data_IF_975183035079
#
_entry.id   IF_975183035079
#
_cell.length_a   1.000
_cell.length_b   1.000
_cell.length_c   1.000
_cell.angle_alpha   90.00
_cell.angle_beta   90.00
_cell.angle_gamma   90.00
#
_symmetry.space_group_name_H-M   'P 1'
#
loop_
_entity.id
_entity.type
_entity.pdbx_description
1 polymer ?
#
# COMPACT_ATOMS: atom_id res chain seq x y z
N UNK A 1 -9.93 -20.91 4.39
CA UNK A 1 -9.21 -19.76 4.85
C UNK A 1 -9.80 -18.48 4.48
N UNK A 2 -9.56 -17.19 5.33
CA UNK A 2 -10.12 -16.23 5.68
C UNK A 2 -8.22 -15.13 5.84
N UNK A 3 -8.71 -14.32 4.45
CA UNK A 3 -7.49 -13.17 4.66
C UNK A 3 -7.93 -11.43 4.36
N UNK A 4 -7.76 -11.13 5.25
CA UNK A 4 -8.00 -9.62 6.07
C UNK A 4 -6.90 -8.34 5.98
N UNK A 5 -6.11 -9.20 6.38
CA UNK A 5 -4.48 -8.30 6.36
C UNK A 5 -4.22 -7.52 5.81
N UNK A 6 -4.35 -6.28 5.21
CA UNK A 6 -3.67 -5.18 4.09
C UNK A 6 -2.15 -6.06 4.00
N UNK A 7 -2.42 -5.72 2.72
CA UNK A 7 -0.81 -6.28 2.02
C UNK A 7 -0.50 -7.76 2.12
N UNK A 8 -1.41 -8.71 2.52
CA UNK A 8 -1.53 -10.11 2.34
C UNK A 8 -1.66 -10.26 0.75
N UNK A 9 -0.29 -11.22 1.02
CA UNK A 9 -0.53 -11.84 -0.83
C UNK A 9 -1.35 -13.28 -1.40
N UNK A 10 -2.57 -13.38 -2.14
CA UNK A 10 -2.58 -14.63 -2.19
C UNK A 10 -2.56 -14.60 -4.20
N UNK A 11 -2.36 -16.07 -3.85
CA UNK A 11 -1.97 -16.45 -5.56
C UNK A 11 -2.87 -17.36 -5.69
N UNK A 12 -3.11 -17.42 -6.98
CA UNK A 12 -4.01 -18.37 -7.43
C UNK A 12 -4.54 -17.85 -9.51
N UNK A 13 -3.86 -19.27 -10.13
CA UNK A 13 -5.12 -19.04 -11.09
C UNK A 13 -3.51 -17.94 -12.08
N UNK A 14 -2.45 -18.22 -11.36
CA UNK A 14 -1.58 -17.27 -12.03
C UNK A 14 -1.57 -15.71 -12.10
N UNK A 15 -2.75 -15.27 -11.03
CA UNK A 15 -2.81 -13.85 -10.60
C UNK A 15 -2.24 -13.60 -9.41
N UNK A 16 -1.86 -12.85 -8.54
CA UNK A 16 -1.65 -12.21 -7.47
C UNK A 16 -2.44 -10.69 -6.93
N UNK A 17 -3.25 -11.47 -5.88
CA UNK A 17 -4.43 -10.31 -5.20
C UNK A 17 -3.89 -9.88 -4.30
N UNK A 18 -4.24 -8.75 -3.59
CA UNK A 18 -3.30 -8.32 -2.81
C UNK A 18 -4.55 -7.34 -1.80
N UNK A 19 -4.63 -7.97 -0.62
CA UNK A 19 -5.70 -7.21 0.78
C UNK A 19 -5.39 -5.68 0.39
N UNK A 20 -5.73 -4.79 0.14
CA UNK A 20 -5.98 -3.55 0.05
C UNK A 20 -5.13 -3.31 -1.39
N UNK A 21 -5.23 -4.11 -2.57
CA UNK A 21 -4.82 -3.84 -3.85
C UNK A 21 -5.47 -3.85 -4.95
N UNK A 22 -5.31 -3.28 -5.73
CA UNK A 22 -6.35 -2.71 -6.91
C UNK A 22 -6.77 -3.60 -7.96
N UNK A 23 -8.24 -4.00 -7.85
CA UNK A 23 -8.26 -4.96 -9.18
C UNK A 23 -9.32 -4.34 -9.92
N UNK A 24 -9.48 -4.90 -11.15
CA UNK A 24 -10.71 -4.28 -12.26
C UNK A 24 -11.44 -5.31 -12.57
N UNK A 25 -12.96 -5.20 -12.58
CA UNK A 25 -13.32 -6.38 -13.39
C UNK A 25 -13.58 -6.26 -14.67
N UNK A 26 -13.16 -7.83 -15.70
CA UNK A 26 -13.43 -7.85 -16.95
C UNK A 26 -14.57 -8.32 -17.35
N UNK A 27 -14.89 -8.08 -18.57
CA UNK A 27 -15.83 -8.70 -19.65
C UNK A 27 -16.56 -9.88 -18.97
N UNK A 28 -16.03 -10.51 -17.98
CA UNK A 28 -16.88 -11.76 -17.62
C UNK A 28 -17.56 -11.40 -16.00
N UNK A 29 -17.59 -10.30 -15.95
CA UNK A 29 -18.27 -9.47 -14.63
C UNK A 29 -19.51 -9.17 -15.05
N UNK A 30 -20.59 -8.63 -14.32
CA UNK A 30 -21.74 -7.70 -14.64
C UNK A 30 -21.03 -6.18 -14.09
N UNK A 31 -19.61 -6.48 -13.33
CA UNK A 31 -18.78 -5.17 -12.88
C UNK A 31 -18.06 -4.68 -14.27
N UNK A 32 -18.00 -5.16 -15.34
CA UNK A 32 -17.02 -5.02 -16.26
C UNK A 32 -16.80 -3.35 -16.31
N UNK A 33 -15.45 -3.03 -16.44
CA UNK A 33 -14.80 -1.94 -16.45
C UNK A 33 -14.74 -1.15 -15.19
N UNK A 34 -15.10 -1.72 -14.11
CA UNK A 34 -15.34 -1.06 -12.54
C UNK A 34 -13.67 -1.43 -12.15
N UNK A 35 -13.25 -0.17 -11.84
CA UNK A 35 -11.92 -1.07 -10.36
C UNK A 35 -12.25 -0.61 -9.22
N UNK A 36 -11.66 -1.07 -8.60
CA UNK A 36 -11.96 -0.95 -6.93
C UNK A 36 -10.72 -1.83 -6.21
N UNK A 37 -10.73 -2.24 -4.53
CA UNK A 37 -9.93 -2.63 -3.84
C UNK A 37 -10.61 -3.93 -3.29
N UNK A 38 -8.89 -4.88 -2.89
CA UNK A 38 -10.11 -6.00 -2.10
C UNK A 38 -9.80 -6.03 -1.01
N UNK A 39 -10.46 -6.32 -0.54
CA UNK A 39 -11.35 -6.26 1.20
C UNK A 39 -10.55 -7.22 1.62
N UNK A 40 -11.33 -8.59 1.56
CA UNK A 40 -10.89 -9.91 1.69
C UNK A 40 -10.87 -11.00 0.76
N UNK A 41 -10.20 -11.89 1.51
CA UNK A 41 -10.07 -13.28 0.61
C UNK A 41 -11.09 -14.60 1.26
N UNK A 42 -12.31 -15.25 0.80
CA UNK A 42 -12.05 -16.67 1.55
C UNK A 42 -12.09 -17.53 0.66
N UNK A 43 -11.40 -18.83 1.20
CA UNK A 43 -11.18 -19.62 -0.10
C UNK A 43 -11.16 -20.94 0.82
N UNK A 44 -11.95 -22.48 0.41
CA UNK A 44 -12.80 -23.57 0.88
C UNK A 44 -13.75 -23.24 2.02
N UNK A 45 -13.65 -24.02 2.96
CA UNK A 45 -14.64 -24.29 3.82
C UNK A 45 -15.18 -22.48 4.09
N UNK A 46 -14.34 -21.58 4.43
CA UNK A 46 -14.63 -19.89 4.63
C UNK A 46 -15.79 -19.26 4.00
N UNK A 47 -15.97 -20.09 1.93
CA UNK A 47 -16.59 -19.40 1.27
C UNK A 47 -17.96 -19.04 1.55
N UNK A 48 -18.75 -18.26 0.94
CA UNK A 48 -19.98 -17.39 1.10
C UNK A 48 -20.82 -18.56 -0.46
N UNK A 49 -20.29 -18.25 -1.72
CA UNK A 49 -20.34 -18.65 -3.03
C UNK A 49 -20.45 -20.47 -2.60
N UNK A 50 -21.09 -21.42 -3.59
CA UNK A 50 -21.11 -22.22 -3.71
C UNK A 50 -20.42 -22.68 -5.20
N UNK A 51 -19.21 -21.62 -5.34
CA UNK A 51 -18.44 -21.77 -6.54
C UNK A 51 -17.22 -22.74 -6.17
N UNK A 52 -16.52 -23.39 -6.95
CA UNK A 52 -14.95 -24.25 -7.06
C UNK A 52 -14.18 -23.17 -6.33
N UNK A 53 -14.27 -21.43 -6.83
CA UNK A 53 -13.00 -21.25 -6.90
C UNK A 53 -13.32 -20.01 -5.23
N UNK A 54 -11.93 -19.08 -5.20
CA UNK A 54 -12.26 -18.49 -4.07
C UNK A 54 -12.91 -17.10 -4.15
N UNK A 55 -13.58 -16.55 -2.38
CA UNK A 55 -14.09 -15.67 -2.43
C UNK A 55 -13.48 -14.70 -2.57
N UNK A 56 -13.30 -13.42 -3.64
CA UNK A 56 -12.65 -11.76 -3.43
C UNK A 56 -13.57 -11.13 -3.05
N UNK A 57 -13.56 -10.44 -2.09
CA UNK A 57 -14.76 -9.35 -1.59
C UNK A 57 -13.73 -8.26 -1.74
N UNK A 58 -14.82 -7.48 -2.91
CA UNK A 58 -14.18 -6.15 -3.63
C UNK A 58 -14.92 -5.05 -3.13
N UNK A 59 -14.68 -3.38 -3.06
CA UNK A 59 -14.95 -2.36 -2.89
C UNK A 59 -14.63 -1.83 -4.20
N UNK A 60 -15.84 -1.79 -5.13
CA UNK A 60 -15.61 -0.89 -6.27
C UNK A 60 -15.76 0.88 -6.12
N UNK A 61 -14.78 0.88 -6.84
CA UNK A 61 -15.22 2.47 -7.39
C UNK A 61 -16.30 3.49 -7.89
N UNK A 62 -17.03 4.48 -7.84
CA UNK A 62 -18.31 4.70 -8.28
C UNK A 62 -17.58 5.03 -9.70
N UNK A 63 -18.41 4.92 -10.85
CA UNK A 63 -18.19 5.16 -12.17
C UNK A 63 -18.02 6.37 -12.38
N UNK A 64 -16.48 7.07 -13.00
CA UNK A 64 -16.57 8.43 -13.05
C UNK A 64 -17.09 9.17 -14.05
N UNK A 65 -17.93 8.21 -15.10
CA UNK A 65 -18.00 9.30 -16.41
C UNK A 65 -19.91 8.85 -16.58
N UNK A 66 -20.19 9.53 -17.12
CA UNK A 66 -22.23 8.94 -17.03
C UNK A 66 -22.06 8.03 -18.62
N UNK A 67 -21.40 7.60 -19.04
CA UNK A 67 -21.32 6.45 -20.34
C UNK A 67 -21.49 5.34 -19.12
N UNK A 68 -20.53 5.06 -18.17
CA UNK A 68 -20.00 4.02 -17.41
C UNK A 68 -21.27 3.80 -16.46
N UNK A 69 -21.91 4.77 -15.79
CA UNK A 69 -23.51 4.98 -15.63
C UNK A 69 -24.09 4.47 -16.45
N UNK A 70 -24.99 4.51 -17.48
CA UNK A 70 -25.50 3.97 -18.29
C UNK A 70 -25.37 2.59 -19.00
N UNK A 71 -24.68 2.14 -19.03
CA UNK A 71 -24.32 1.23 -19.56
C UNK A 71 -23.85 0.39 -18.18
N UNK A 72 -23.60 0.19 -16.81
CA UNK A 72 -24.01 -0.27 -15.60
C UNK A 72 -25.27 -0.37 -15.03
N UNK A 73 -26.03 0.56 -15.37
CA UNK A 73 -27.91 0.58 -15.41
C UNK A 73 -28.33 -0.23 -16.24
N UNK A 74 -28.07 -0.04 -17.26
CA UNK A 74 -28.12 -0.99 -18.64
C UNK A 74 -28.45 -2.60 -18.54
N UNK A 75 -27.22 -3.45 -17.87
CA UNK A 75 -26.50 -4.49 -17.62
C UNK A 75 -27.43 -4.67 -16.12
N UNK A 76 -27.32 -4.26 -15.32
CA UNK A 76 -28.07 -4.86 -14.44
C UNK A 76 -29.98 -4.59 -14.52
N UNK A 77 -30.41 -3.75 -15.43
CA UNK A 77 -31.57 -3.40 -15.66
C UNK A 77 -32.12 -4.77 -16.27
N UNK A 78 -31.37 -5.19 -17.03
CA UNK A 78 -31.25 -6.32 -18.06
C UNK A 78 -31.28 -7.93 -17.42
N UNK A 79 -30.28 -7.78 -16.12
CA UNK A 79 -30.15 -9.12 -15.28
C UNK A 79 -31.34 -8.82 -14.49
N UNK A 80 -31.96 -7.99 -14.01
CA UNK A 80 -32.83 -8.11 -13.20
C UNK A 80 -34.62 -8.14 -13.63
N UNK A 81 -34.22 -7.84 -15.16
CA UNK A 81 -35.41 -7.82 -15.88
C UNK A 81 -36.50 -6.43 -15.82
N UNK A 82 -35.98 -5.41 -14.64
CA UNK A 82 -36.47 -4.22 -14.37
C UNK A 82 -35.73 -2.93 -14.18
N UNK A 83 -36.28 -1.67 -14.28
CA UNK A 83 -35.19 -0.75 -14.16
C UNK A 83 -34.03 -0.65 -12.95
N UNK A 84 -33.22 -0.27 -12.67
CA UNK A 84 -31.89 -0.26 -11.75
C UNK A 84 -31.16 1.11 -12.38
N UNK A 85 -31.11 1.63 -10.85
CA UNK A 85 -30.43 3.13 -11.33
C UNK A 85 -28.85 2.88 -10.07
N UNK A 86 -27.87 3.52 -10.27
CA UNK A 86 -26.99 3.00 -9.79
C UNK A 86 -26.93 3.59 -7.84
N UNK A 87 -28.07 3.57 -7.45
CA UNK A 87 -28.66 4.11 -5.96
C UNK A 87 -28.97 2.23 -5.35
N UNK A 88 -29.51 1.68 -6.81
CA UNK A 88 -29.91 0.27 -6.19
C UNK A 88 -28.07 -0.72 -6.69
N UNK A 89 -27.51 -0.39 -6.82
CA UNK A 89 -26.06 -0.91 -7.71
C UNK A 89 -25.10 -1.32 -6.00
N UNK A 90 -25.08 -2.47 -5.15
CA UNK A 90 -23.86 -2.62 -4.34
C UNK A 90 -22.61 -2.52 -5.36
N UNK A 91 -22.02 -1.41 -4.79
CA UNK A 91 -20.66 -1.44 -4.98
C UNK A 91 -19.48 -2.01 -3.84
N UNK A 92 -20.10 -1.87 -2.64
CA UNK A 92 -19.24 -2.11 -1.42
C UNK A 92 -19.70 -3.51 -1.20
N UNK A 93 -18.75 -4.51 -1.03
CA UNK A 93 -18.57 -5.90 -0.64
C UNK A 93 -18.78 -6.87 -1.56
N UNK A 94 -18.47 -6.53 -2.92
CA UNK A 94 -19.38 -7.46 -3.85
C UNK A 94 -18.25 -8.84 -3.89
N UNK A 95 -18.84 -9.73 -3.86
CA UNK A 95 -18.20 -10.76 -4.10
C UNK A 95 -17.92 -11.41 -5.68
N UNK A 96 -16.64 -11.62 -6.27
CA UNK A 96 -16.20 -11.72 -7.31
C UNK A 96 -14.96 -12.87 -7.34
N UNK A 97 -15.48 -13.93 -8.05
CA UNK A 97 -14.62 -14.89 -8.58
C UNK A 97 -13.15 -13.85 -9.39
N UNK A 98 -12.02 -15.27 -9.27
CA UNK A 98 -10.76 -14.27 -9.75
C UNK A 98 -10.92 -14.25 -11.19
N UNK A 99 -11.24 -15.47 -11.69
CA UNK A 99 -11.52 -15.24 -13.57
C UNK A 99 -12.52 -13.65 -13.85
N UNK A 100 -12.98 -13.36 -13.28
CA UNK A 100 -13.68 -12.11 -12.98
C UNK A 100 -12.63 -10.66 -13.14
N UNK A 101 -11.64 -10.76 -12.65
CA UNK A 101 -10.97 -9.97 -12.21
C UNK A 101 -9.63 -9.70 -12.54
N UNK A 102 -9.24 -8.75 -12.91
CA UNK A 102 -7.66 -8.30 -13.16
C UNK A 102 -7.32 -7.67 -12.03
N UNK A 103 -5.81 -8.37 -10.86
CA UNK A 103 -5.05 -7.44 -10.20
C UNK A 103 -4.64 -6.43 -10.88
N UNK A 104 -4.11 -5.62 -10.41
CA UNK A 104 -3.24 -4.23 -11.49
C UNK A 104 -2.06 -4.46 -10.21
N UNK A 105 -0.88 -4.33 -11.14
CA UNK A 105 0.66 -3.87 -10.39
C UNK A 105 1.15 -2.88 -9.32
N UNK A 106 -0.46 -1.88 -9.90
CA UNK A 106 0.02 -0.50 -9.40
C UNK A 106 -0.51 -0.45 -7.66
N UNK A 107 0.45 -0.46 -6.71
CA UNK A 107 -0.01 0.35 -5.70
C UNK A 107 -1.56 0.75 -5.31
N UNK A 108 -2.30 0.54 -4.52
CA UNK A 108 -3.33 1.32 -4.37
C UNK A 108 -3.01 2.74 -4.53
N UNK A 109 -3.34 3.46 -5.37
CA UNK A 109 -3.64 4.54 -6.07
C UNK A 109 -4.72 5.65 -4.95
N UNK A 110 -4.40 5.97 -3.80
CA UNK A 110 -5.52 6.67 -3.29
C UNK A 110 -6.04 7.53 -4.24
N UNK A 111 -6.81 7.17 -4.67
CA UNK A 111 -7.42 8.28 -6.14
C UNK A 111 -7.96 10.06 -5.12
N UNK A 112 -6.82 10.57 -5.01
CA UNK A 112 -6.58 12.15 -4.55
C UNK A 112 -6.12 12.80 -6.06
N UNK A 113 -7.35 13.96 -7.02
CA UNK A 113 -6.94 14.19 -7.70
C UNK A 113 -5.40 14.75 -7.63
N UNK A 114 -4.50 14.25 -8.37
CA UNK A 114 -2.89 14.47 -8.46
C UNK A 114 -2.54 15.78 -9.43
N UNK A 115 -3.91 16.20 -10.30
CA UNK A 115 -3.68 16.82 -11.68
C UNK A 115 -2.89 18.21 -11.03
N UNK A 116 -3.11 18.73 -10.28
CA UNK A 116 -2.84 19.99 -9.23
C UNK A 116 -1.40 19.79 -8.44
N UNK A 117 -1.62 17.99 -8.11
CA UNK A 117 -0.19 18.03 -6.98
C UNK A 117 1.05 17.85 -7.52
N UNK A 118 0.95 17.11 -8.75
CA UNK A 118 2.15 16.93 -9.34
C UNK A 118 2.74 18.02 -10.24
N UNK A 119 2.10 19.14 -10.50
CA UNK A 119 3.26 19.87 -10.46
C UNK A 119 3.17 20.32 -9.38
N UNK A 120 3.41 20.46 -7.97
CA UNK A 120 3.51 20.58 -6.85
C UNK A 120 5.00 20.00 -6.46
N UNK A 121 4.53 18.43 -6.59
CA UNK A 121 5.25 17.63 -6.31
C UNK A 121 7.26 17.62 -7.48
N UNK A 122 6.76 17.58 -8.37
CA UNK A 122 7.65 17.67 -9.87
C UNK A 122 8.28 18.79 -9.15
N UNK A 123 7.72 20.30 -9.02
CA UNK A 123 8.52 21.47 -8.19
C UNK A 123 9.36 21.31 -6.96
N UNK A 124 8.70 20.38 -6.10
CA UNK A 124 9.60 19.76 -4.93
C UNK A 124 10.95 19.02 -5.69
N UNK A 125 10.59 17.84 -6.38
CA UNK A 125 12.13 17.44 -6.75
C UNK A 125 12.85 18.30 -7.71
N UNK A 126 12.63 19.24 -8.16
CA UNK A 126 13.55 19.96 -8.68
C UNK A 126 13.92 21.08 -8.31
N UNK A 127 13.51 21.54 -6.85
CA UNK A 127 14.01 22.03 -6.03
C UNK A 127 14.83 21.49 -5.10
N UNK A 128 14.81 20.18 -4.65
CA UNK A 128 15.09 19.19 -3.78
C UNK A 128 16.80 18.98 -4.85
N UNK A 129 16.59 18.50 -5.93
CA UNK A 129 18.13 18.18 -7.61
C UNK A 129 18.59 19.60 -7.29
N UNK A 130 18.04 20.37 -7.34
CA UNK A 130 19.40 22.14 -7.03
C UNK A 130 19.58 22.27 -5.96
N UNK A 131 19.45 21.45 -4.76
CA UNK A 131 19.83 21.86 -3.47
C UNK A 131 21.88 21.83 -3.87
N UNK A 132 22.38 22.60 -3.42
CA UNK A 132 23.99 22.74 -3.50
C UNK A 132 24.18 21.56 -1.98
N UNK A 133 25.11 20.55 -1.88
CA UNK A 133 25.74 19.46 -0.93
C UNK A 133 25.51 20.40 0.44
N UNK A 134 26.44 21.39 0.44
CA UNK A 134 26.31 21.61 2.00
C UNK A 134 24.69 21.98 2.34
N UNK A 135 23.56 22.54 1.99
CA UNK A 135 22.39 22.96 2.17
C UNK A 135 21.69 21.40 2.68
N UNK A 136 22.19 20.14 1.70
CA UNK A 136 21.62 18.98 2.07
C UNK A 136 22.59 18.28 3.33
N UNK A 137 23.64 18.34 3.64
CA UNK A 137 24.38 18.22 4.54
C UNK A 137 23.98 19.27 6.54
N UNK A 138 23.74 19.90 5.68
CA UNK A 138 22.63 21.16 6.57
C UNK A 138 21.45 20.33 7.04
N UNK A 139 20.56 19.42 6.48
CA UNK A 139 19.51 18.59 6.71
C UNK A 139 19.42 17.56 7.48
N UNK A 140 19.45 18.13 8.89
CA UNK A 140 19.34 16.67 9.91
C UNK A 140 18.08 15.71 9.99
N UNK A 141 17.40 15.81 9.19
CA UNK A 141 15.64 15.23 9.26
C UNK A 141 16.32 13.83 9.41
N UNK A 142 17.05 13.07 8.42
CA UNK A 142 17.31 11.84 9.00
C UNK A 142 18.56 10.94 8.63
N UNK A 143 19.15 10.23 9.40
CA UNK A 143 20.43 10.01 9.69
C UNK A 143 20.79 9.65 8.36
N UNK A 144 21.94 10.09 7.82
CA UNK A 144 23.11 9.52 7.11
C UNK A 144 24.38 10.02 7.18
N UNK A 145 24.57 8.52 6.99
CA UNK A 145 26.37 7.99 7.28
C UNK A 145 26.60 7.07 6.42
N UNK A 146 28.04 6.86 6.27
CA UNK A 146 28.48 6.25 5.46
C UNK A 146 28.38 4.41 5.57
N UNK A 147 28.23 3.62 5.26
CA UNK A 147 27.70 1.97 5.51
C UNK A 147 29.21 1.51 6.21
N UNK A 148 30.14 1.36 5.80
CA UNK A 148 31.47 1.62 6.30
C UNK A 148 32.17 2.37 6.45
N UNK A 149 33.71 2.12 6.89
CA UNK A 149 34.98 3.05 7.49
C UNK A 149 35.37 3.65 5.73
N UNK A 150 35.16 3.20 4.79
CA UNK A 150 35.54 3.23 3.50
C UNK A 150 34.71 4.28 2.51
N UNK A 151 33.87 4.39 3.43
CA UNK A 151 32.46 4.82 2.16
C UNK A 151 32.20 4.53 1.42
N UNK A 152 31.71 3.17 0.95
CA UNK A 152 31.50 2.87 -0.33
C UNK A 152 30.37 3.01 -0.88
N UNK A 153 29.42 2.56 0.73
CA UNK A 153 27.77 3.35 0.19
C UNK A 153 27.51 4.22 1.13
N UNK A 154 26.26 5.21 1.13
CA UNK A 154 25.65 5.81 2.11
C UNK A 154 24.07 5.42 2.15
N UNK A 155 24.16 5.17 3.69
CA UNK A 155 22.94 4.79 4.16
C UNK A 155 22.06 6.12 4.91
N UNK A 156 20.87 5.81 4.82
CA UNK A 156 19.59 6.76 5.01
C UNK A 156 18.75 5.66 5.88
N UNK A 157 18.46 6.10 7.14
CA UNK A 157 17.72 5.55 8.58
C UNK A 157 16.48 5.81 8.68
N UNK A 158 15.22 5.47 8.28
CA UNK A 158 14.01 6.32 8.11
C UNK A 158 13.20 5.95 9.74
N UNK A 159 13.73 4.37 10.09
CA UNK A 159 12.60 4.40 10.96
C UNK A 159 14.23 3.77 12.27
N UNK A 160 13.90 3.76 13.53
CA UNK A 160 14.54 3.72 14.63
C UNK A 160 13.68 2.57 15.52
N UNK A 161 14.72 1.58 16.35
CA UNK A 161 13.67 0.65 16.98
C UNK A 161 13.63 1.62 18.84
N UNK A 162 12.76 1.61 18.87
CA UNK A 162 12.12 2.42 20.28
C UNK A 162 12.89 2.13 21.56
N UNK A 163 12.98 0.40 21.74
CA UNK A 163 13.89 0.54 23.06
C UNK A 163 15.03 0.47 23.20
N UNK A 164 16.01 0.21 21.75
CA UNK A 164 17.41 -0.06 21.98
C UNK A 164 18.08 1.18 20.66
N UNK A 165 17.64 2.24 19.98
CA UNK A 165 17.76 2.43 18.92
C UNK A 165 18.63 2.12 17.75
N UNK A 166 18.62 1.08 17.63
CA UNK A 166 18.79 0.56 16.65
C UNK A 166 18.80 0.56 15.57
N UNK A 167 19.03 1.11 14.22
CA UNK A 167 18.76 1.57 12.84
C UNK A 167 17.61 0.55 12.07
N UNK A 168 16.60 0.77 11.94
CA UNK A 168 15.62 0.11 11.13
C UNK A 168 15.03 0.68 9.61
N UNK A 169 14.91 0.18 8.74
CA UNK A 169 14.05 0.22 7.42
C UNK A 169 15.16 1.60 6.73
N UNK A 170 16.46 0.81 6.77
CA UNK A 170 17.90 1.55 6.04
C UNK A 170 17.82 1.24 4.82
N UNK A 171 18.23 2.71 3.88
CA UNK A 171 17.49 2.56 2.39
C UNK A 171 19.83 2.78 2.08
N UNK A 172 20.25 1.84 1.27
CA UNK A 172 21.72 2.28 0.76
C UNK A 172 21.64 2.90 -0.60
N UNK A 173 23.22 4.11 -0.43
CA UNK A 173 23.01 4.62 -1.76
C UNK A 173 24.20 4.25 -2.29
N UNK A 174 24.65 4.41 -3.54
CA UNK A 174 26.36 4.59 -3.91
C UNK A 174 26.83 6.06 -3.51
N UNK A 175 26.19 7.21 -3.39
CA UNK A 175 27.27 8.21 -2.73
C UNK A 175 26.47 9.02 -1.72
N UNK A 176 27.23 10.01 -0.99
CA UNK A 176 26.45 10.90 0.15
C UNK A 176 25.33 11.44 -0.55
N UNK A 177 25.67 12.17 -2.23
CA UNK A 177 24.65 13.23 -2.53
C UNK A 177 23.83 12.68 -2.55
N UNK A 178 23.20 11.43 -3.25
CA UNK A 178 22.01 10.63 -3.42
C UNK A 178 21.46 10.50 -2.07
N UNK A 179 22.05 9.50 -1.11
CA UNK A 179 21.36 9.66 0.22
C UNK A 179 20.83 10.81 0.44
N UNK A 180 21.45 12.19 0.64
CA UNK A 180 21.24 13.27 1.48
C UNK A 180 19.69 13.64 0.35
N UNK A 181 19.61 13.80 -0.90
CA UNK A 181 18.61 14.45 -1.73
C UNK A 181 17.24 12.97 -1.36
N UNK A 182 17.67 12.01 -1.42
CA UNK A 182 16.32 11.32 -0.74
C UNK A 182 15.67 11.45 0.70
N UNK A 183 17.03 11.45 1.65
CA UNK A 183 16.43 12.19 2.93
C UNK A 183 15.52 13.47 2.72
N UNK A 184 16.23 14.61 2.05
CA UNK A 184 15.82 15.83 1.76
C UNK A 184 13.96 15.83 1.22
N UNK A 185 14.10 15.03 0.13
CA UNK A 185 12.51 14.36 -0.55
C UNK A 185 11.86 13.84 0.82
N UNK A 186 12.13 13.06 1.57
CA UNK A 186 11.75 12.86 2.64
C UNK A 186 11.21 13.65 3.81
N UNK A 187 11.34 14.77 3.83
CA UNK A 187 11.59 15.83 4.80
C UNK A 187 10.50 16.70 4.08
N UNK A 188 10.67 17.09 3.23
CA UNK A 188 9.73 17.71 1.81
C UNK A 188 8.34 17.46 1.53
N UNK A 189 7.96 16.12 1.77
CA UNK A 189 6.82 15.22 1.43
C UNK A 189 6.63 15.30 3.11
N UNK A 190 6.50 15.85 3.89
CA UNK A 190 5.98 15.30 4.99
C UNK A 190 6.70 14.31 5.77
N UNK A 191 7.61 12.98 5.69
CA UNK A 191 8.23 12.19 6.33
C UNK A 191 8.56 12.41 7.48
N UNK A 192 8.93 12.01 8.47
CA UNK A 192 9.22 11.87 9.90
C UNK A 192 10.10 10.53 10.07
N UNK A 193 11.21 10.43 10.84
CA UNK A 193 11.87 9.60 11.23
C UNK A 193 10.79 8.82 12.57
N UNK A 194 10.48 7.39 12.37
CA UNK A 194 9.65 6.44 13.09
C UNK A 194 10.59 6.14 14.49
N UNK A 195 9.70 5.70 15.51
CA UNK A 195 10.08 5.27 16.95
C UNK A 195 8.63 4.21 17.39
N UNK A 196 7.97 4.26 16.31
CA UNK A 196 6.92 3.19 16.80
C UNK A 196 7.24 1.95 17.61
N UNK A 197 8.06 1.16 16.41
CA UNK A 197 8.54 -0.37 16.41
C UNK A 197 9.99 -0.66 17.36
N UNK A 198 9.33 -1.73 17.88
CA UNK A 198 10.92 -2.51 18.52
C UNK A 198 11.51 -3.62 17.37
N UNK A 199 12.72 -3.41 17.39
CA UNK A 199 13.32 -4.84 16.38
C UNK A 199 13.47 -5.77 17.28
N UNK A 200 13.41 -6.94 16.78
CA UNK A 200 12.95 -8.46 17.72
C UNK A 200 13.92 -9.01 18.69
N UNK A 201 15.16 -8.51 18.10
CA UNK A 201 16.51 -8.74 19.34
C UNK A 201 16.18 -7.68 20.50
N UNK A 202 15.85 -6.20 20.33
CA UNK A 202 15.53 -5.72 21.65
C UNK A 202 14.00 -5.87 22.16
N UNK A 203 13.39 -6.22 21.54
CA UNK A 203 11.98 -6.70 21.84
C UNK A 203 12.57 -8.21 22.92
N UNK A 204 12.98 -8.96 22.50
CA UNK A 204 12.99 -10.15 23.31
C UNK A 204 14.15 -10.00 24.37
N UNK A 205 14.99 -9.21 24.56
CA UNK A 205 15.36 -8.47 25.78
C UNK A 205 14.85 -8.09 26.41
N UNK A 206 13.67 -7.68 26.08
CA UNK A 206 12.83 -6.89 27.35
C UNK A 206 11.67 -7.40 27.67
N UNK A 207 11.54 -8.35 27.07
CA UNK A 207 10.48 -9.26 27.62
C UNK A 207 11.09 -10.01 28.74
N UNK A 208 12.47 -10.38 28.29
CA UNK A 208 13.62 -11.48 29.68
C UNK A 208 13.46 -10.36 31.11
N UNK A 209 13.62 -9.16 30.31
CA UNK A 209 13.48 -8.57 31.42
C UNK A 209 12.75 -8.57 32.68
N UNK A 210 11.34 -8.02 31.82
CA UNK A 210 10.09 -8.70 32.50
C UNK A 210 9.93 -10.00 33.07
N UNK A 211 10.30 -10.73 32.32
CA UNK A 211 9.95 -12.02 33.67
C UNK A 211 10.50 -12.42 34.77
N UNK A 212 12.02 -11.69 34.16
CA UNK A 212 12.98 -11.94 35.53
C UNK A 212 12.47 -10.82 36.91
N UNK A 213 11.90 -9.66 36.56
CA UNK A 213 11.37 -9.01 37.55
C UNK A 213 9.94 -9.80 38.04
N UNK A 214 9.59 -10.54 37.49
CA UNK A 214 7.76 -11.31 37.62
C UNK A 214 8.70 -12.59 38.90
N UNK A 215 9.66 -12.73 38.44
CA UNK A 215 10.09 -13.93 39.64
C UNK A 215 11.00 -13.97 40.51
N UNK A 216 11.91 -12.75 41.03
CA UNK A 216 11.94 -12.12 42.11
C UNK A 216 11.24 -11.45 42.66
N UNK A 217 9.63 -11.64 42.60
CA UNK A 217 8.52 -10.80 43.49
C UNK A 217 8.15 -12.27 44.37
#
# INVERSE_FOLDING_TARGET
MLLQENGTHFCTEGKVFTIGGIICANDESEYAGLCGTVMEIRSGDDRETENDTPDIYCAFDPPTSENMVLELEGRFSALYGEPKTMADIALDSVIMAPEMLEPSAEPPAEGVDLSGKMEVVADIFAKVLQMPDSALRALRAFPCAPADEEATSWEVVTEVCSLGGCDMSVYSFEDERSARLFAALLKRTGCRLRYDAACPRCYAEYQRGILKESEDM
#
